data_IF_455456551991
#
_entry.id   IF_455456551991
#
_cell.length_a   1.000
_cell.length_b   1.000
_cell.length_c   1.000
_cell.angle_alpha   90.00
_cell.angle_beta   90.00
_cell.angle_gamma   90.00
#
_symmetry.space_group_name_H-M   'P 1'
#
loop_
_entity.id
_entity.type
_entity.pdbx_description
1 polymer ?
#
# COMPACT_ATOMS: atom_id res chain seq x y z
N UNK A 1 7.10 -19.25 0.40
CA UNK A 1 6.90 -17.86 -0.39
C UNK A 1 7.78 -18.64 -1.79
N UNK A 2 6.80 -18.41 -3.15
CA UNK A 2 7.89 -19.22 -4.39
C UNK A 2 8.18 -17.78 -5.25
N UNK A 3 9.21 -18.32 -5.67
CA UNK A 3 9.52 -16.93 -6.87
C UNK A 3 8.61 -17.23 -8.44
N UNK A 4 8.33 -16.05 -8.96
CA UNK A 4 7.35 -16.16 -9.91
C UNK A 4 8.00 -16.91 -11.00
N UNK A 5 7.20 -17.39 -11.95
CA UNK A 5 7.57 -17.79 -13.17
C UNK A 5 7.91 -17.00 -14.03
N UNK A 6 8.89 -17.56 -15.44
CA UNK A 6 9.06 -16.37 -16.64
C UNK A 6 7.51 -15.96 -16.92
N UNK A 7 6.74 -16.97 -17.30
CA UNK A 7 5.56 -16.54 -17.86
C UNK A 7 4.66 -15.63 -16.71
N UNK A 8 4.21 -15.88 -15.82
CA UNK A 8 4.26 -15.11 -14.64
C UNK A 8 4.54 -13.67 -14.35
N UNK A 9 6.18 -13.81 -14.49
CA UNK A 9 6.84 -12.26 -14.35
C UNK A 9 6.24 -11.53 -15.83
N UNK A 10 6.17 -12.33 -17.13
CA UNK A 10 6.13 -11.39 -18.77
C UNK A 10 4.46 -10.95 -18.24
N UNK A 11 3.56 -11.43 -17.71
CA UNK A 11 2.19 -11.09 -18.07
C UNK A 11 2.16 -10.05 -16.72
N UNK A 12 2.56 -10.02 -15.58
CA UNK A 12 3.06 -8.70 -14.72
C UNK A 12 3.86 -7.55 -15.05
N UNK A 13 4.91 -7.83 -16.19
CA UNK A 13 5.55 -6.86 -16.51
C UNK A 13 4.77 -6.13 -17.56
N UNK A 14 4.03 -6.69 -18.20
CA UNK A 14 2.86 -6.48 -19.17
C UNK A 14 2.19 -5.44 -19.07
N UNK A 15 1.34 -5.75 -17.44
CA UNK A 15 0.38 -4.95 -16.68
C UNK A 15 1.27 -3.70 -16.22
N UNK A 16 2.40 -3.54 -15.81
CA UNK A 16 2.92 -2.80 -15.61
C UNK A 16 3.68 -1.54 -15.99
N UNK A 17 4.06 -2.13 -17.45
CA UNK A 17 4.87 -1.27 -18.56
C UNK A 17 3.38 -0.21 -19.16
N UNK A 18 2.40 -0.92 -18.94
CA UNK A 18 1.12 0.26 -19.37
C UNK A 18 1.22 1.82 -18.46
N UNK A 19 1.81 1.89 -17.28
CA UNK A 19 1.74 2.88 -16.40
C UNK A 19 3.25 3.39 -16.56
N UNK A 20 3.97 2.70 -15.98
CA UNK A 20 5.53 2.88 -15.96
C UNK A 20 6.31 3.04 -17.26
N UNK A 21 5.87 2.03 -17.82
CA UNK A 21 6.74 2.43 -19.69
C UNK A 21 8.15 1.56 -19.36
N UNK A 22 9.32 2.42 -19.02
CA UNK A 22 10.38 1.81 -19.15
C UNK A 22 11.31 1.85 -17.99
N UNK A 23 10.51 2.50 -16.93
CA UNK A 23 10.91 3.33 -15.36
C UNK A 23 10.87 1.72 -14.68
N UNK A 24 10.88 0.66 -15.06
CA UNK A 24 10.43 -0.61 -14.61
C UNK A 24 11.55 -0.74 -13.57
N UNK A 25 13.02 -0.14 -14.07
CA UNK A 25 13.96 -0.76 -13.60
C UNK A 25 14.09 0.09 -12.21
N UNK A 26 13.69 0.88 -11.95
CA UNK A 26 13.86 1.88 -10.72
C UNK A 26 13.44 1.41 -9.83
N UNK A 27 12.57 0.22 -10.05
CA UNK A 27 11.78 -0.78 -8.73
C UNK A 27 12.48 -1.48 -8.38
N UNK A 28 13.29 -2.36 -9.12
CA UNK A 28 14.12 -3.55 -8.84
C UNK A 28 15.28 -2.83 -8.21
N UNK A 29 15.71 -1.94 -8.70
CA UNK A 29 17.27 -1.28 -8.77
C UNK A 29 17.20 0.19 -7.71
N UNK A 30 16.81 0.28 -6.41
CA UNK A 30 16.79 1.21 -5.49
C UNK A 30 18.30 1.32 -4.60
N UNK A 31 19.10 2.92 -4.42
CA UNK A 31 20.43 3.14 -4.12
C UNK A 31 19.95 2.63 -2.65
N UNK A 32 18.86 1.99 -2.11
CA UNK A 32 18.92 1.54 -0.60
C UNK A 32 19.06 -0.07 -0.41
N UNK A 33 18.64 -0.59 -1.89
CA UNK A 33 19.06 -2.70 -2.04
C UNK A 33 18.21 -2.43 -3.12
N UNK A 34 18.14 -3.99 -3.53
CA UNK A 34 17.90 -4.71 -4.69
C UNK A 34 16.72 -5.19 -3.41
N UNK A 35 15.13 -4.95 -4.67
CA UNK A 35 14.00 -5.56 -4.41
C UNK A 35 13.49 -6.46 -5.58
N UNK A 36 12.95 -7.51 -4.69
CA UNK A 36 12.03 -8.73 -5.74
C UNK A 36 10.65 -8.77 -5.06
N UNK A 37 10.34 -9.51 -6.69
CA UNK A 37 8.95 -10.03 -6.44
C UNK A 37 8.89 -11.32 -6.06
N UNK A 38 7.89 -11.42 -5.08
CA UNK A 38 7.39 -13.06 -4.67
C UNK A 38 5.84 -13.46 -4.53
N UNK A 39 5.47 -14.83 -4.95
CA UNK A 39 4.35 -15.36 -5.36
C UNK A 39 3.92 -16.20 -3.80
N UNK A 40 2.83 -15.30 -2.87
CA UNK A 40 1.80 -16.48 -2.47
C UNK A 40 0.66 -16.24 -2.20
N UNK A 41 -0.12 -17.55 -2.17
CA UNK A 41 -1.71 -17.77 -2.36
C UNK A 41 -2.04 -16.95 -3.31
N UNK A 42 -1.23 -16.96 -4.85
CA UNK A 42 -1.66 -16.05 -5.72
C UNK A 42 -1.41 -14.30 -5.94
N UNK A 43 -1.16 -14.19 -5.08
CA UNK A 43 -0.68 -12.75 -4.74
C UNK A 43 0.53 -12.43 -4.49
N UNK A 44 0.75 -11.17 -5.42
CA UNK A 44 2.19 -10.98 -5.69
C UNK A 44 2.87 -10.00 -4.55
N UNK A 45 3.67 -10.11 -3.83
CA UNK A 45 4.50 -9.38 -3.08
C UNK A 45 5.69 -8.77 -3.52
N UNK A 46 5.37 -7.25 -3.33
CA UNK A 46 6.69 -6.41 -3.70
C UNK A 46 7.91 -6.54 -2.31
N UNK A 47 8.92 -6.67 -2.00
CA UNK A 47 10.01 -6.85 -0.81
C UNK A 47 11.27 -6.34 -0.80
N UNK A 48 11.99 -5.88 0.01
CA UNK A 48 13.72 -5.99 0.19
C UNK A 48 13.93 -7.66 0.03
N UNK A 49 15.07 -7.71 -0.49
CA UNK A 49 15.70 -9.75 -0.51
C UNK A 49 16.29 -9.12 1.22
N UNK A 50 16.02 -8.30 1.92
CA UNK A 50 16.68 -8.10 3.32
C UNK A 50 15.54 -9.07 3.98
N UNK A 51 14.50 -8.18 3.83
CA UNK A 51 12.81 -9.01 4.60
C UNK A 51 12.84 -10.82 3.93
N UNK A 52 12.98 -10.67 2.19
CA UNK A 52 12.81 -11.94 2.41
C UNK A 52 13.99 -12.83 3.21
N UNK A 53 14.52 -12.55 3.35
CA UNK A 53 16.05 -13.66 4.46
C UNK A 53 15.27 -13.84 5.33
N UNK A 54 14.80 -13.39 6.48
CA UNK A 54 13.76 -13.17 7.42
C UNK A 54 12.47 -13.88 7.37
N UNK A 55 11.81 -13.20 6.38
CA UNK A 55 10.39 -14.11 5.78
C UNK A 55 10.81 -15.91 5.35
N UNK A 56 12.17 -16.17 5.48
CA UNK A 56 12.22 -17.77 5.60
C UNK A 56 11.81 -18.74 6.75
N UNK A 57 11.96 -17.91 7.48
CA UNK A 57 12.05 -18.33 9.14
C UNK A 57 10.52 -18.68 9.48
N UNK A 58 9.60 -18.44 8.99
CA UNK A 58 7.95 -18.66 8.92
C UNK A 58 7.74 -19.62 7.76
N UNK A 59 6.96 -20.44 8.36
CA UNK A 59 6.07 -21.53 7.72
C UNK A 59 5.23 -20.87 6.52
N UNK A 60 4.86 -21.96 5.44
CA UNK A 60 4.12 -20.80 4.70
C UNK A 60 2.18 -20.60 5.14
N UNK A 61 2.14 -21.50 5.81
CA UNK A 61 0.72 -21.32 6.24
C UNK A 61 0.38 -20.18 7.84
N UNK A 62 1.43 -20.14 8.06
CA UNK A 62 1.62 -18.83 9.16
C UNK A 62 1.78 -17.40 9.13
N UNK A 63 2.18 -17.38 7.64
CA UNK A 63 2.76 -16.20 7.24
C UNK A 63 1.30 -15.84 6.41
N UNK A 64 0.72 -14.57 6.47
CA UNK A 64 -0.45 -13.62 5.80
C UNK A 64 0.18 -13.00 4.93
N UNK A 65 0.78 -11.96 4.84
CA UNK A 65 1.13 -10.68 4.13
C UNK A 65 3.05 -10.80 4.57
N UNK A 66 3.59 -10.34 4.08
CA UNK A 66 4.82 -9.62 3.74
C UNK A 66 5.35 -8.57 2.49
N UNK A 67 5.58 -7.32 3.41
CA UNK A 67 5.79 -6.05 2.41
C UNK A 67 4.59 -5.60 2.19
N UNK A 68 4.53 -5.17 0.50
CA UNK A 68 3.80 -4.69 -0.14
C UNK A 68 2.88 -5.42 -1.53
N UNK A 69 1.61 -5.83 -1.30
CA UNK A 69 0.68 -6.84 -2.50
C UNK A 69 0.69 -5.49 -3.62
N UNK A 70 1.44 -5.96 -4.74
CA UNK A 70 1.01 -5.39 -6.09
C UNK A 70 -0.06 -5.90 -6.85
N UNK A 71 -0.43 -7.07 -6.41
CA UNK A 71 -1.61 -7.78 -7.28
C UNK A 71 -1.96 -9.52 -6.54
N UNK A 72 -2.80 -9.71 -7.69
CA UNK A 72 -3.35 -11.40 -7.50
C UNK A 72 -3.46 -11.95 -8.80
N UNK A 73 -2.43 -12.55 -9.30
CA UNK A 73 -3.16 -13.68 -10.62
C UNK A 73 -4.83 -14.24 -10.53
N UNK A 74 -5.30 -14.14 -11.24
CA UNK A 74 -6.99 -14.53 -11.66
C UNK A 74 -6.61 -16.32 -12.16
N UNK A 75 -7.81 -17.48 -11.91
CA UNK A 75 -7.94 -18.29 -12.33
C UNK A 75 -7.46 -18.13 -13.77
N UNK A 76 -7.29 -17.41 -14.64
CA UNK A 76 -7.43 -17.36 -16.04
C UNK A 76 -6.07 -17.18 -16.12
N UNK A 77 -5.23 -16.92 -15.37
CA UNK A 77 -3.87 -16.51 -15.09
C UNK A 77 -3.60 -14.68 -15.37
N UNK A 78 -4.35 -13.79 -15.88
CA UNK A 78 -4.71 -12.62 -15.93
C UNK A 78 -4.02 -11.35 -14.55
N UNK A 79 -2.80 -10.47 -14.50
CA UNK A 79 -2.42 -10.13 -13.46
C UNK A 79 -3.30 -9.00 -13.12
N UNK A 80 -4.16 -8.89 -12.08
CA UNK A 80 -4.86 -8.20 -11.74
C UNK A 80 -4.15 -6.75 -10.72
N UNK A 81 -3.87 -5.82 -10.87
CA UNK A 81 -3.51 -4.94 -9.88
C UNK A 81 -4.25 -4.30 -8.63
N UNK A 82 -3.75 -4.60 -7.72
CA UNK A 82 -3.76 -3.45 -6.53
C UNK A 82 -3.51 -2.37 -6.55
N UNK A 83 -4.86 -1.61 -5.59
CA UNK A 83 -4.33 -0.23 -4.63
C UNK A 83 -2.90 0.27 -4.24
N UNK A 84 -2.61 -0.85 -3.87
CA UNK A 84 -1.45 -1.01 -2.82
C UNK A 84 -0.10 -0.79 -3.49
N UNK A 85 -0.14 -0.80 -4.96
CA UNK A 85 1.08 -0.87 -5.76
C UNK A 85 1.33 0.91 -6.16
N UNK A 86 -0.07 1.37 -6.18
CA UNK A 86 0.26 3.27 -6.49
C UNK A 86 1.23 3.62 -6.30
N UNK A 87 1.68 3.96 -4.53
CA UNK A 87 2.62 4.46 -3.70
C UNK A 87 4.16 4.46 -4.48
N UNK A 88 4.05 2.80 -5.32
CA UNK A 88 5.35 2.61 -6.02
C UNK A 88 5.20 3.18 -7.36
N UNK A 89 3.83 3.10 -7.85
CA UNK A 89 3.29 3.45 -9.26
C UNK A 89 3.52 5.15 -9.72
N UNK A 90 3.04 6.00 -8.54
CA UNK A 90 2.80 7.39 -8.78
C UNK A 90 3.91 8.33 -9.27
N UNK A 91 5.11 7.94 -8.17
CA UNK A 91 6.04 8.28 -8.40
C UNK A 91 6.83 8.60 -9.81
N UNK A 92 6.81 7.18 -11.02
CA UNK A 92 6.99 6.69 -12.18
C UNK A 92 6.28 6.72 -13.45
N UNK A 93 5.11 6.98 -12.90
CA UNK A 93 4.18 6.91 -14.19
C UNK A 93 4.25 7.94 -15.12
N UNK A 94 4.62 7.95 -16.20
CA UNK A 94 4.53 9.11 -17.32
C UNK A 94 2.91 9.20 -17.29
N UNK A 95 2.00 8.93 -17.85
CA UNK A 95 0.95 9.71 -17.87
C UNK A 95 0.27 9.66 -16.49
N UNK A 96 -0.61 11.08 -16.70
CA UNK A 96 -1.01 11.28 -15.20
C UNK A 96 -2.11 12.28 -15.83
N UNK A 97 -2.87 12.25 -15.05
CA UNK A 97 -4.71 12.77 -14.79
C UNK A 97 -4.70 13.57 -13.41
N UNK A 98 -5.16 14.84 -13.64
CA UNK A 98 -5.61 15.76 -12.61
C UNK A 98 -7.36 15.61 -12.93
N UNK A 99 -8.32 15.21 -11.41
CA UNK A 99 -9.69 15.22 -11.47
C UNK A 99 -9.56 17.10 -10.58
N UNK A 100 -10.48 17.38 -11.02
CA UNK A 100 -11.16 18.44 -10.19
C UNK A 100 -11.97 17.72 -9.11
N UNK A 101 -12.06 18.94 -8.18
CA UNK A 101 -12.36 18.09 -6.15
C UNK A 101 -14.21 17.80 -6.74
N UNK A 102 -14.98 18.57 -7.49
CA UNK A 102 -16.55 18.14 -7.87
C UNK A 102 -16.75 16.20 -8.13
N UNK A 103 -15.63 16.18 -8.84
CA UNK A 103 -15.74 14.81 -9.63
C UNK A 103 -14.73 13.63 -8.77
N UNK A 104 -13.82 13.96 -7.42
CA UNK A 104 -12.99 13.15 -7.25
C UNK A 104 -13.70 12.46 -6.40
N UNK A 105 -14.61 13.13 -5.59
CA UNK A 105 -15.54 11.78 -4.89
C UNK A 105 -16.27 11.02 -5.31
N UNK A 106 -16.23 11.46 -6.72
CA UNK A 106 -17.15 10.38 -7.66
C UNK A 106 -16.12 9.27 -7.99
N UNK A 107 -15.17 9.34 -8.59
CA UNK A 107 -14.06 8.44 -8.71
C UNK A 107 -13.66 7.92 -7.36
N UNK A 108 -13.38 8.11 -5.88
CA UNK A 108 -12.91 7.64 -5.11
C UNK A 108 -14.73 6.41 -4.93
N UNK A 109 -15.52 6.44 -5.41
CA UNK A 109 -16.86 5.87 -4.95
C UNK A 109 -16.27 4.54 -6.48
N UNK A 110 -15.68 4.78 -6.93
CA UNK A 110 -15.27 3.64 -7.98
C UNK A 110 -16.20 4.25 -9.21
N UNK A 111 -16.58 5.26 -9.48
CA UNK A 111 -17.23 5.48 -11.07
C UNK A 111 -15.88 6.29 -11.69
N UNK A 112 -16.64 6.28 -12.92
CA UNK A 112 -15.61 6.93 -14.04
C UNK A 112 -15.58 8.54 -13.82
N UNK A 113 -14.68 8.79 -14.52
CA UNK A 113 -14.11 10.35 -14.75
C UNK A 113 -14.75 10.80 -15.98
N UNK A 114 -15.66 12.05 -15.81
CA UNK A 114 -16.13 12.38 -16.60
C UNK A 114 -15.31 13.53 -17.55
N UNK A 115 -15.62 13.75 -18.65
CA UNK A 115 -14.82 14.91 -19.57
C UNK A 115 -15.00 16.03 -18.66
N UNK A 116 -15.70 16.73 -18.30
CA UNK A 116 -16.30 17.73 -17.19
C UNK A 116 -15.48 17.79 -15.81
N UNK A 117 -15.23 16.36 -15.28
CA UNK A 117 -14.07 16.71 -13.74
C UNK A 117 -13.11 16.83 -14.73
N UNK A 118 -12.22 16.53 -15.42
CA UNK A 118 -10.87 16.53 -16.10
C UNK A 118 -10.60 18.22 -15.73
N UNK A 119 -9.25 18.40 -14.87
CA UNK A 119 -8.62 19.27 -14.85
C UNK A 119 -7.64 19.56 -15.38
N UNK A 120 -6.15 18.67 -15.73
CA UNK A 120 -5.57 18.53 -16.16
C UNK A 120 -4.82 17.06 -16.80
N UNK A 121 -4.22 17.18 -18.03
CA UNK A 121 -4.14 15.62 -18.42
C UNK A 121 -2.67 16.00 -19.57
N UNK A 122 -1.49 15.21 -18.66
CA UNK A 122 -0.21 14.60 -19.61
C UNK A 122 -0.72 14.98 -21.06
N UNK A 123 0.13 15.78 -22.04
CA UNK A 123 0.28 15.70 -23.31
C UNK A 123 0.57 14.29 -24.02
N UNK A 124 0.42 14.01 -25.03
CA UNK A 124 0.33 12.51 -25.83
C UNK A 124 -0.09 11.11 -25.70
N UNK A 125 -0.85 11.53 -24.57
CA UNK A 125 -1.78 9.82 -23.97
C UNK A 125 -2.72 9.49 -25.20
N UNK A 126 -2.04 8.31 -26.03
CA UNK A 126 -2.81 7.17 -26.79
C UNK A 126 -4.11 6.60 -25.79
N UNK A 127 -5.37 6.24 -26.97
CA UNK A 127 -6.18 5.77 -26.53
C UNK A 127 -5.74 4.58 -26.02
N UNK A 128 -6.81 4.03 -24.54
CA UNK A 128 -6.35 2.93 -23.81
C UNK A 128 -5.12 2.84 -23.13
N UNK A 129 -4.25 3.87 -22.71
CA UNK A 129 -3.35 3.55 -22.08
C UNK A 129 -3.36 3.51 -20.84
N UNK A 130 -2.42 3.43 -19.93
CA UNK A 130 -2.31 3.47 -18.51
C UNK A 130 -2.45 4.46 -17.69
N UNK A 131 -3.08 5.02 -17.10
CA UNK A 131 -2.82 6.77 -16.48
C UNK A 131 -3.06 6.61 -15.01
N UNK A 132 -2.17 7.59 -14.34
CA UNK A 132 -2.36 7.43 -13.03
C UNK A 132 -3.42 8.56 -12.67
N UNK A 133 -4.54 8.61 -11.67
CA UNK A 133 -4.99 9.48 -11.54
C UNK A 133 -4.80 10.29 -9.71
N UNK A 134 -4.68 11.83 -10.09
CA UNK A 134 -4.28 12.32 -9.13
C UNK A 134 -5.32 13.66 -8.76
N UNK A 135 -5.41 14.30 -7.46
CA UNK A 135 -6.24 15.06 -7.18
C UNK A 135 -5.39 16.67 -7.70
N UNK A 136 -6.04 17.56 -7.76
CA UNK A 136 -5.51 18.81 -8.43
C UNK A 136 -4.56 19.17 -7.07
N UNK A 137 -4.22 18.77 -5.95
CA UNK A 137 -3.46 18.83 -4.79
C UNK A 137 -2.54 17.60 -5.30
N UNK A 138 -1.59 17.49 -6.02
CA UNK A 138 -0.81 16.73 -6.63
C UNK A 138 -1.05 15.04 -5.67
N UNK A 139 -1.85 14.58 -4.78
CA UNK A 139 -2.28 13.63 -4.11
C UNK A 139 -2.61 12.79 -5.11
N UNK A 140 -1.83 11.65 -4.87
CA UNK A 140 -2.55 10.27 -6.14
C UNK A 140 -3.83 9.62 -5.55
N UNK A 141 -4.66 9.97 -6.37
CA UNK A 141 -6.12 9.77 -6.14
C UNK A 141 -6.29 8.03 -6.26
N UNK A 142 -7.10 7.59 -5.00
CA UNK A 142 -7.37 6.19 -4.51
C UNK A 142 -8.61 5.97 -3.95
N UNK A 143 -9.75 4.70 -4.66
CA UNK A 143 -10.59 4.66 -4.20
C UNK A 143 -10.48 4.21 -2.49
N UNK A 144 -10.62 5.21 -1.82
CA UNK A 144 -10.15 4.91 0.04
C UNK A 144 -11.18 3.85 0.94
N UNK A 145 -10.74 2.55 0.07
CA UNK A 145 -11.82 1.47 0.91
C UNK A 145 -10.85 0.89 1.91
N UNK A 146 -9.38 0.79 1.49
CA UNK A 146 -8.25 0.12 2.24
C UNK A 146 -7.18 1.70 2.80
N UNK A 147 -7.58 2.57 2.76
CA UNK A 147 -6.71 3.31 3.45
C UNK A 147 -7.79 4.13 5.18
N UNK A 148 -8.83 3.74 4.82
CA UNK A 148 -9.81 4.17 5.61
C UNK A 148 -9.59 3.02 6.66
N UNK A 149 -9.22 1.51 5.86
CA UNK A 149 -9.17 0.43 6.73
C UNK A 149 -7.84 -0.04 7.45
N UNK A 150 -7.00 0.69 6.93
CA UNK A 150 -5.59 0.75 8.11
C UNK A 150 -5.53 1.59 8.64
N UNK A 151 -6.21 2.86 8.52
CA UNK A 151 -6.31 3.68 9.65
C UNK A 151 -7.10 2.97 10.62
N UNK A 152 -8.30 2.66 10.39
CA UNK A 152 -8.67 1.96 11.45
C UNK A 152 -8.31 0.45 11.88
N UNK A 153 -7.50 -0.47 11.39
CA UNK A 153 -6.77 -1.44 12.01
C UNK A 153 -5.84 -0.82 13.09
N UNK A 154 -5.09 -0.15 12.14
CA UNK A 154 -3.87 0.37 13.24
C UNK A 154 -4.20 0.82 14.48
N UNK A 155 -5.25 1.85 14.53
CA UNK A 155 -5.93 2.56 15.67
C UNK A 155 -6.90 1.50 16.56
N UNK A 156 -7.36 0.39 16.25
CA UNK A 156 -8.14 -0.36 16.88
C UNK A 156 -6.92 -1.60 17.59
N UNK A 157 -5.90 -1.78 16.43
CA UNK A 157 -4.51 -2.21 17.20
C UNK A 157 -4.03 -1.58 18.47
N UNK A 158 -3.95 -0.40 18.28
CA UNK A 158 -3.67 0.56 18.88
C UNK A 158 -4.32 0.78 20.39
N UNK A 159 -5.36 1.18 20.38
CA UNK A 159 -6.57 0.69 21.68
C UNK A 159 -6.63 -0.75 22.42
N UNK A 160 -6.42 -1.51 21.82
CA UNK A 160 -6.67 -2.94 22.38
C UNK A 160 -5.25 -3.12 23.07
N UNK A 161 -3.99 -2.91 22.18
CA UNK A 161 -2.32 -3.01 22.92
C UNK A 161 -2.33 -2.07 24.28
N UNK A 162 -3.31 -0.42 23.85
CA UNK A 162 -3.27 -0.18 25.24
C UNK A 162 -3.60 -0.77 26.52
N UNK A 163 -5.25 -1.78 26.08
CA UNK A 163 -5.85 -2.12 27.18
C UNK A 163 -5.37 -3.18 27.39
N UNK A 164 -4.59 -4.26 26.63
CA UNK A 164 -3.45 -5.37 27.13
C UNK A 164 -2.78 -5.08 28.19
N UNK A 165 -1.93 -3.83 27.73
CA UNK A 165 -0.99 -2.88 28.24
C UNK A 165 -1.62 -2.73 29.93
N UNK A 166 -2.51 -2.09 30.03
CA UNK A 166 -2.98 -2.16 31.15
C UNK A 166 -3.86 -3.34 31.84
N UNK A 167 -3.75 -4.54 31.12
CA UNK A 167 -4.35 -5.21 32.20
C UNK A 167 -3.32 -6.11 32.79
N UNK A 168 -1.83 -6.38 31.56
CA UNK A 168 -0.96 -6.99 32.30
C UNK A 168 -0.23 -6.09 33.15
N UNK A 169 -0.08 -4.70 33.42
CA UNK A 169 0.49 -4.09 34.50
C UNK A 169 -0.61 -4.65 36.11
N UNK A 170 -1.87 -4.30 35.58
CA UNK A 170 -2.36 -4.89 36.73
C UNK A 170 -2.19 -6.07 37.45
N UNK A 171 -2.06 -7.34 35.95
CA UNK A 171 -1.78 -8.64 36.76
C UNK A 171 -0.46 -8.72 37.12
N UNK A 172 0.61 -7.79 36.97
CA UNK A 172 2.10 -8.13 37.05
C UNK A 172 1.92 -7.32 38.72
N UNK A 173 1.57 -6.64 38.51
CA UNK A 173 1.71 -6.31 40.16
C UNK A 173 0.98 -7.46 41.02
N UNK A 174 0.28 -8.71 40.89
CA UNK A 174 -0.22 -9.22 42.07
C UNK A 174 0.86 -10.25 41.58
N UNK A 175 1.61 -10.76 40.70
CA UNK A 175 2.94 -11.93 40.59
C UNK A 175 3.75 -11.21 40.41
N UNK A 176 4.73 -11.73 41.20
CA UNK A 176 6.21 -11.31 40.40
C UNK A 176 6.58 -12.90 39.52
N UNK A 177 7.10 -12.43 38.10
CA UNK A 177 8.25 -13.52 37.64
C UNK A 177 8.11 -12.20 35.86
N UNK A 178 9.70 -12.28 35.70
CA UNK A 178 10.09 -12.11 34.41
C UNK A 178 9.01 -12.48 33.10
N UNK A 179 9.37 -11.80 32.53
CA UNK A 179 9.40 -11.83 31.19
C UNK A 179 10.13 -10.60 29.42
N UNK A 180 11.40 -10.57 29.78
CA UNK A 180 11.46 -9.70 28.56
C UNK A 180 11.46 -9.99 27.11
N UNK A 181 10.74 -9.36 26.80
CA UNK A 181 10.68 -9.15 25.24
C UNK A 181 10.80 -7.38 24.58
N UNK A 182 11.68 -6.99 24.04
CA UNK A 182 12.21 -5.66 23.52
C UNK A 182 10.97 -5.76 22.14
N UNK A 183 10.21 -5.10 22.19
CA UNK A 183 9.75 -4.09 20.22
C UNK A 183 10.79 -2.75 20.65
N UNK A 184 11.72 -3.28 19.57
CA UNK A 184 12.25 -2.13 18.95
C UNK A 184 11.63 -1.74 18.10
N UNK A 185 11.21 -0.42 18.02
CA UNK A 185 10.67 0.62 16.94
C UNK A 185 11.48 1.73 17.00
N UNK A 186 12.16 1.74 15.96
CA UNK A 186 13.30 2.86 15.54
C UNK A 186 12.54 4.01 14.99
N UNK A 187 12.33 5.34 15.91
CA UNK A 187 11.73 6.78 15.27
C UNK A 187 11.58 6.87 13.91
N UNK A 188 10.23 7.37 13.52
CA UNK A 188 9.99 8.90 13.02
C UNK A 188 9.02 9.44 13.94
N UNK A 189 9.97 10.68 14.33
CA UNK A 189 9.36 11.73 15.04
C UNK A 189 8.50 12.45 14.07
N UNK A 190 7.43 13.46 13.84
CA UNK A 190 7.47 14.52 13.91
C UNK A 190 5.72 14.67 13.85
N UNK A 191 5.00 15.51 14.68
CA UNK A 191 4.87 17.19 14.96
C UNK A 191 3.42 17.34 13.89
N UNK A 192 2.44 17.63 14.90
CA UNK A 192 1.77 18.73 14.51
C UNK A 192 0.43 18.40 14.96
N UNK A 193 0.22 18.29 16.36
CA UNK A 193 -0.92 20.09 16.84
C UNK A 193 -1.81 20.37 15.44
N UNK A 194 -3.01 20.49 15.53
CA UNK A 194 -4.26 19.90 16.42
C UNK A 194 -5.80 20.75 15.85
N UNK A 195 -6.67 20.08 15.94
CA UNK A 195 -8.06 20.71 15.53
C UNK A 195 -9.34 19.93 17.37
N UNK A 196 -9.05 20.86 18.19
CA UNK A 196 -10.07 20.54 18.84
C UNK A 196 -11.54 21.02 18.38
N UNK A 197 -12.41 19.97 17.78
CA UNK A 197 -13.91 20.84 17.84
C UNK A 197 -14.54 19.82 18.86
N UNK A 198 -14.78 20.53 19.97
CA UNK A 198 -15.52 20.38 21.01
C UNK A 198 -17.26 20.82 20.99
N UNK A 199 -18.32 19.72 20.52
CA UNK A 199 -19.11 19.88 21.07
C UNK A 199 -19.95 19.92 21.96
N UNK A 200 -20.79 20.94 22.34
CA UNK A 200 -22.05 21.04 22.73
C UNK A 200 -21.69 22.06 25.07
N UNK A 201 -21.81 23.06 24.92
CA UNK A 201 -22.86 23.34 26.13
C UNK A 201 -23.26 24.72 26.44
N UNK A 202 -24.22 25.64 26.32
CA UNK A 202 -24.19 26.80 26.42
C UNK A 202 -24.60 27.90 24.96
#
# INVERSE_FOLDING_TARGET
MRPLTEEETKTMFEKLSKYIGENIKLLVDRPDGVYCFRLHHDRVYYMSEKILKLATNFSRDKLMSVGTCFGKFTKTKKFRLHITALDFLAPYAKFKVWVKPGTEQSFLYGNHVLKSGLGRITENTMQYQGVVVYSMADVPLVSPLKVALLVTLLWTVFTVQQRYIFLLVTLMLENKAHIMQMFCFPQCRVFTIGYWIDPLMY
#
